data_IF_087517909257
#
_entry.id   IF_087517909257
#
_cell.length_a   1.000
_cell.length_b   1.000
_cell.length_c   1.000
_cell.angle_alpha   90.00
_cell.angle_beta   90.00
_cell.angle_gamma   90.00
#
_symmetry.space_group_name_H-M   'P 1'
#
loop_
_entity.id
_entity.type
_entity.pdbx_description
1 polymer ?
#
# COMPACT_ATOMS: atom_id res chain seq x y z
N UNK A 1 -12.42 60.59 -32.69
CA UNK A 1 -11.58 59.88 -33.01
C UNK A 1 -11.46 58.57 -31.41
N UNK A 2 -12.30 58.94 -30.64
CA UNK A 2 -12.78 57.66 -29.32
C UNK A 2 -13.31 56.36 -29.73
N UNK A 3 -14.18 56.63 -30.50
CA UNK A 3 -14.73 55.40 -31.28
C UNK A 3 -14.30 53.95 -31.79
N UNK A 4 -13.67 54.82 -32.70
CA UNK A 4 -12.34 53.71 -33.23
C UNK A 4 -11.79 53.03 -32.21
N UNK A 5 -11.21 53.57 -31.23
CA UNK A 5 -10.40 53.04 -30.10
C UNK A 5 -10.93 51.77 -29.26
N UNK A 6 -12.19 52.86 -28.92
CA UNK A 6 -12.87 51.45 -27.90
C UNK A 6 -12.98 50.21 -29.10
N UNK A 7 -13.23 50.03 -30.35
CA UNK A 7 -13.58 48.93 -31.22
C UNK A 7 -12.50 48.16 -31.20
N UNK A 8 -11.38 48.88 -31.31
CA UNK A 8 -10.33 48.03 -31.68
C UNK A 8 -9.78 47.57 -30.03
N UNK A 9 -9.66 47.94 -28.75
CA UNK A 9 -9.82 47.08 -27.64
C UNK A 9 -11.04 46.20 -27.33
N UNK A 10 -11.76 46.01 -27.36
CA UNK A 10 -13.08 45.24 -27.73
C UNK A 10 -12.73 44.17 -28.11
N UNK A 11 -11.97 44.50 -29.77
CA UNK A 11 -11.50 43.25 -30.83
C UNK A 11 -10.30 42.61 -30.01
N UNK A 12 -9.29 43.34 -29.74
CA UNK A 12 -8.37 42.35 -29.02
C UNK A 12 -9.11 41.58 -27.67
N UNK A 13 -9.54 41.86 -26.55
CA UNK A 13 -10.28 41.42 -25.67
C UNK A 13 -10.69 40.18 -26.44
N UNK A 14 -11.59 40.24 -27.41
CA UNK A 14 -12.51 39.04 -27.91
C UNK A 14 -11.54 38.00 -27.94
N UNK A 15 -10.50 38.46 -28.80
CA UNK A 15 -9.53 37.81 -29.57
C UNK A 15 -8.95 37.07 -28.42
N UNK A 16 -8.61 37.45 -27.17
CA UNK A 16 -7.77 37.18 -26.58
C UNK A 16 -8.85 35.76 -25.50
N UNK A 17 -10.09 36.23 -25.15
CA UNK A 17 -10.65 35.41 -24.50
C UNK A 17 -10.67 33.89 -25.42
N UNK A 18 -10.71 34.20 -26.81
CA UNK A 18 -11.21 33.03 -27.61
C UNK A 18 -9.42 32.20 -27.35
N UNK A 19 -8.51 32.64 -27.42
CA UNK A 19 -7.63 32.07 -27.24
C UNK A 19 -7.12 31.39 -25.73
N UNK A 20 -7.58 32.30 -24.45
CA UNK A 20 -7.50 31.64 -23.46
C UNK A 20 -8.24 30.02 -23.23
N UNK A 21 -9.95 30.49 -23.92
CA UNK A 21 -11.04 29.35 -23.64
C UNK A 21 -9.98 27.90 -24.59
N UNK A 22 -9.58 28.58 -26.08
CA UNK A 22 -8.98 27.44 -26.59
C UNK A 22 -7.96 27.01 -25.82
N UNK A 23 -7.20 27.28 -25.18
CA UNK A 23 -5.67 26.38 -24.64
C UNK A 23 -6.05 25.83 -23.59
N UNK A 24 -7.57 26.77 -22.94
CA UNK A 24 -8.11 25.83 -21.66
C UNK A 24 -8.88 24.77 -21.89
N UNK A 25 -9.24 24.24 -23.22
CA UNK A 25 -9.92 23.35 -23.69
C UNK A 25 -8.67 22.13 -24.21
N UNK A 26 -7.74 22.97 -24.81
CA UNK A 26 -6.75 21.70 -25.34
C UNK A 26 -6.17 21.40 -24.65
N UNK A 27 -5.63 21.54 -23.10
CA UNK A 27 -5.26 20.98 -22.15
C UNK A 27 -6.00 20.45 -21.41
N UNK A 28 -7.22 20.82 -20.87
CA UNK A 28 -8.12 19.74 -20.75
C UNK A 28 -8.57 18.11 -21.51
N UNK A 29 -8.82 18.91 -22.38
CA UNK A 29 -8.71 17.64 -23.62
C UNK A 29 -7.28 16.72 -23.70
N UNK A 30 -6.43 17.22 -23.67
CA UNK A 30 -4.78 16.65 -23.13
C UNK A 30 -4.58 15.95 -22.18
N UNK A 31 -5.13 16.47 -20.90
CA UNK A 31 -5.20 14.92 -19.88
C UNK A 31 -6.54 14.22 -20.13
N UNK A 32 -7.45 14.57 -20.16
CA UNK A 32 -8.43 13.45 -20.19
C UNK A 32 -7.91 12.41 -21.72
N UNK A 33 -7.60 12.49 -22.75
CA UNK A 33 -6.54 11.73 -23.63
C UNK A 33 -5.73 10.91 -22.93
N UNK A 34 -4.96 11.31 -22.30
CA UNK A 34 -3.86 10.64 -21.90
C UNK A 34 -4.04 9.75 -20.43
N UNK A 35 -5.54 9.99 -19.77
CA UNK A 35 -5.77 9.36 -18.99
C UNK A 35 -6.51 8.14 -19.33
N UNK A 36 -7.26 8.29 -20.46
CA UNK A 36 -7.72 7.31 -21.55
C UNK A 36 -6.86 6.22 -22.04
N UNK A 37 -5.99 6.92 -22.59
CA UNK A 37 -4.85 5.89 -22.92
C UNK A 37 -4.45 5.18 -21.87
N UNK A 38 -3.75 5.57 -20.45
CA UNK A 38 -3.21 4.80 -19.57
C UNK A 38 -4.20 3.85 -18.81
N UNK A 39 -5.69 4.18 -19.52
CA UNK A 39 -6.88 2.87 -18.66
C UNK A 39 -6.57 1.73 -19.69
N UNK A 40 -6.89 2.12 -21.42
CA UNK A 40 -6.85 1.80 -22.25
C UNK A 40 -5.38 0.06 -21.87
N UNK A 41 -4.48 1.21 -21.72
CA UNK A 41 -2.85 0.36 -21.76
C UNK A 41 -2.80 -0.88 -20.22
N UNK A 42 -3.49 -0.40 -19.25
CA UNK A 42 -3.64 -1.17 -18.07
C UNK A 42 -4.46 -2.39 -18.28
N UNK A 43 -5.66 -2.29 -18.94
CA UNK A 43 -6.72 -3.10 -19.36
C UNK A 43 -6.07 -4.30 -20.58
N UNK A 44 -5.40 -3.53 -21.24
CA UNK A 44 -4.47 -4.60 -22.55
C UNK A 44 -3.86 -5.59 -21.33
N UNK A 45 -2.66 -4.90 -20.77
CA UNK A 45 -1.68 -5.29 -19.53
C UNK A 45 -2.50 -6.68 -19.16
N UNK A 46 -3.58 -6.03 -18.27
CA UNK A 46 -4.39 -6.96 -17.49
C UNK A 46 -4.64 -8.50 -18.75
N UNK A 47 -5.07 -7.96 -19.93
CA UNK A 47 -5.66 -9.40 -20.62
C UNK A 47 -4.63 -9.98 -21.28
N UNK A 48 -3.61 -9.50 -21.35
CA UNK A 48 -2.50 -10.20 -21.85
C UNK A 48 -2.02 -10.92 -20.37
N UNK A 49 -2.10 -10.82 -19.30
CA UNK A 49 -1.94 -11.32 -18.23
C UNK A 49 -2.96 -12.34 -17.58
N UNK A 50 -4.12 -12.48 -18.29
CA UNK A 50 -5.01 -12.84 -17.96
C UNK A 50 -4.75 -14.25 -19.12
N UNK A 51 -4.46 -13.90 -20.58
CA UNK A 51 -4.23 -15.16 -21.43
C UNK A 51 -3.11 -15.68 -21.31
N UNK A 52 -2.00 -15.34 -20.87
CA UNK A 52 -0.54 -15.82 -20.41
C UNK A 52 -1.15 -16.79 -19.19
N UNK A 53 -1.76 -16.65 -18.34
CA UNK A 53 -2.13 -17.70 -16.98
C UNK A 53 -2.92 -18.67 -17.20
N UNK A 54 -3.80 -18.29 -18.12
CA UNK A 54 -5.05 -19.45 -19.32
C UNK A 54 -3.38 -20.32 -19.78
N UNK A 55 -2.89 -20.16 -20.19
CA UNK A 55 -1.44 -21.17 -20.58
C UNK A 55 -0.33 -21.51 -20.07
N UNK A 56 -0.54 -21.64 -18.91
CA UNK A 56 0.35 -22.23 -17.90
C UNK A 56 -0.40 -23.23 -17.67
N UNK A 57 0.61 -24.57 -16.92
CA UNK A 57 0.46 -25.68 -16.49
C UNK A 57 -0.55 -25.82 -15.47
N UNK A 58 -1.85 -26.20 -15.40
CA UNK A 58 -2.28 -26.35 -14.39
C UNK A 58 -1.62 -27.43 -13.27
N UNK A 59 -0.87 -26.92 -12.16
CA UNK A 59 -0.35 -27.28 -11.01
C UNK A 59 -1.39 -28.25 -10.42
N UNK A 60 -1.01 -28.84 -10.06
CA UNK A 60 -1.67 -30.43 -9.94
C UNK A 60 -2.07 -30.01 -8.61
N UNK A 61 -1.83 -29.47 -7.39
CA UNK A 61 -2.35 -28.78 -6.40
C UNK A 61 -2.70 -27.12 -6.64
N UNK A 62 -3.63 -27.21 -5.71
CA UNK A 62 -4.09 -25.85 -5.77
C UNK A 62 -3.91 -24.98 -4.45
N UNK A 63 -3.21 -23.44 -4.97
CA UNK A 63 -2.57 -22.91 -3.91
C UNK A 63 -3.61 -21.73 -2.80
N UNK A 64 -3.80 -22.34 -1.75
CA UNK A 64 -4.81 -21.21 -1.03
C UNK A 64 -4.13 -19.73 -0.79
N UNK A 65 -4.37 -18.70 -0.49
CA UNK A 65 -3.95 -17.16 -0.05
C UNK A 65 -5.22 -16.79 0.50
N UNK A 66 -5.08 -16.52 2.06
CA UNK A 66 -5.57 -15.78 2.82
C UNK A 66 -4.79 -14.16 2.92
N UNK A 67 -5.13 -12.97 2.21
CA UNK A 67 -5.04 -11.80 2.56
C UNK A 67 -5.77 -10.53 3.01
N UNK A 68 -5.07 -10.25 4.20
CA UNK A 68 -6.36 -9.30 5.50
C UNK A 68 -5.52 -7.88 4.87
N UNK A 69 -6.23 -6.99 4.99
CA UNK A 69 -5.99 -5.10 5.10
C UNK A 69 -4.93 -5.12 6.23
N UNK A 70 -5.13 -3.64 6.55
CA UNK A 70 -4.05 -3.27 7.61
C UNK A 70 -4.45 -4.01 8.82
N UNK A 71 -3.04 -4.57 9.58
CA UNK A 71 -2.87 -4.81 10.54
C UNK A 71 -2.08 -3.41 11.35
N UNK A 72 -2.83 -3.14 12.62
CA UNK A 72 -1.99 -2.41 13.48
C UNK A 72 -2.33 -2.57 15.31
N UNK A 73 -1.33 -2.96 16.09
CA UNK A 73 -1.04 -2.96 17.23
C UNK A 73 -1.26 -1.65 18.15
N UNK A 74 -1.48 -0.53 17.26
CA UNK A 74 -1.20 0.63 18.27
C UNK A 74 -2.98 1.48 18.58
N UNK A 75 -3.11 1.94 19.17
CA UNK A 75 -4.43 2.74 20.15
C UNK A 75 -5.00 1.91 20.77
N UNK A 76 -6.56 1.38 20.11
CA UNK A 76 -7.63 0.55 20.44
C UNK A 76 -6.86 -0.85 20.71
N UNK A 77 -6.14 -1.17 19.99
CA UNK A 77 -5.55 -2.98 19.86
C UNK A 77 -4.51 -2.75 20.93
N UNK A 78 -3.82 -1.80 20.88
CA UNK A 78 -2.73 -1.69 22.18
C UNK A 78 -3.60 -1.65 23.91
N UNK A 79 -4.47 -1.33 23.95
CA UNK A 79 -5.05 -0.84 24.74
C UNK A 79 -5.68 -2.33 25.20
N UNK A 80 -6.43 -2.87 23.87
CA UNK A 80 -7.26 -4.57 24.31
C UNK A 80 -5.73 -5.66 24.82
N UNK A 81 -5.53 -5.50 23.80
CA UNK A 81 -3.54 -6.27 24.36
C UNK A 81 -3.23 -6.03 25.61
N UNK A 82 -2.81 -4.76 26.22
CA UNK A 82 -2.46 -4.24 27.32
C UNK A 82 -3.45 -4.71 28.32
N UNK A 83 -4.88 -4.54 28.48
CA UNK A 83 -5.89 -5.23 29.01
C UNK A 83 -5.88 -6.65 29.55
N UNK A 84 -5.75 -7.29 28.56
CA UNK A 84 -5.86 -9.03 28.20
C UNK A 84 -4.53 -9.21 28.91
N UNK A 85 -3.54 -8.42 28.57
CA UNK A 85 -2.00 -8.72 29.20
C UNK A 85 -1.50 -10.34 28.06
N UNK A 86 -2.42 -10.53 27.08
CA UNK A 86 -1.86 -11.15 25.80
C UNK A 86 -2.07 -10.37 24.57
N UNK A 87 -0.71 -10.49 24.07
CA UNK A 87 -0.16 -10.06 22.65
C UNK A 87 -1.23 -10.64 21.72
N UNK A 88 -1.43 -11.88 21.61
CA UNK A 88 -2.01 -12.69 20.72
C UNK A 88 -3.36 -12.64 20.30
N UNK A 89 -3.67 -11.71 21.67
CA UNK A 89 -5.27 -11.46 21.62
C UNK A 89 -6.07 -10.99 20.72
N UNK A 90 -5.50 -10.32 19.57
CA UNK A 90 -6.01 -9.96 18.16
C UNK A 90 -6.52 -11.03 17.50
N UNK A 91 -5.87 -11.91 17.25
CA UNK A 91 -5.82 -13.17 16.64
C UNK A 91 -6.24 -14.67 17.15
N UNK A 92 -6.85 -14.59 18.45
CA UNK A 92 -7.58 -15.71 19.36
C UNK A 92 -8.19 -16.46 18.38
N UNK A 93 -9.03 -15.40 17.85
CA UNK A 93 -10.64 -16.45 17.52
C UNK A 93 -10.33 -16.44 15.85
N UNK A 94 -9.43 -15.91 15.25
CA UNK A 94 -9.28 -16.12 13.83
C UNK A 94 -7.61 -16.74 12.84
N UNK A 95 -6.90 -16.97 14.36
CA UNK A 95 -5.80 -17.53 13.71
C UNK A 95 -5.91 -19.44 13.35
N UNK A 96 -6.54 -19.93 13.35
CA UNK A 96 -6.92 -21.14 12.77
C UNK A 96 -7.06 -21.10 11.40
N UNK A 97 -7.97 -19.81 10.96
CA UNK A 97 -8.37 -19.67 9.97
C UNK A 97 -7.41 -18.94 8.67
N UNK A 98 -6.48 -18.41 9.47
CA UNK A 98 -5.46 -17.84 8.70
C UNK A 98 -4.63 -18.88 8.10
N UNK A 99 -3.96 -20.19 9.25
CA UNK A 99 -3.43 -20.89 9.42
C UNK A 99 -4.32 -22.16 7.97
N UNK A 100 -5.28 -21.90 7.67
CA UNK A 100 -6.34 -23.11 6.92
C UNK A 100 -5.50 -22.79 5.24
N UNK A 101 -4.91 -21.57 5.01
CA UNK A 101 -4.56 -21.15 3.64
C UNK A 101 -2.79 -21.62 3.40
N UNK A 102 -2.40 -22.10 2.85
CA UNK A 102 -1.25 -22.04 2.20
C UNK A 102 0.08 -20.98 2.65
N UNK A 103 -0.28 -19.83 2.50
CA UNK A 103 0.18 -18.43 2.69
C UNK A 103 -0.90 -17.23 2.98
N UNK A 104 -0.67 -17.12 4.17
CA UNK A 104 -1.22 -15.57 4.42
C UNK A 104 -0.33 -14.13 5.05
N UNK A 105 -1.13 -13.50 3.46
CA UNK A 105 -0.43 -12.02 3.36
C UNK A 105 -0.95 -10.80 4.35
N UNK A 106 -0.57 -9.90 4.59
CA UNK A 106 -1.22 -8.80 5.77
C UNK A 106 -0.29 -7.60 4.97
N UNK A 107 -1.18 -6.24 5.10
CA UNK A 107 -0.52 -5.37 5.83
C UNK A 107 0.08 -4.57 6.54
N UNK A 108 0.62 -4.10 7.11
CA UNK A 108 1.35 -4.09 8.46
C UNK A 108 1.52 -2.26 8.32
N UNK A 109 0.59 -2.02 9.19
CA UNK A 109 0.76 -0.47 8.78
C UNK A 109 1.59 -0.14 9.87
N UNK A 110 2.05 -0.20 11.22
CA UNK A 110 2.74 -0.04 12.11
C UNK A 110 3.79 -0.68 12.56
N UNK A 111 5.25 0.40 12.26
CA UNK A 111 6.26 0.11 12.57
C UNK A 111 6.54 -0.84 13.94
N UNK A 112 7.31 -1.97 13.70
CA UNK A 112 7.67 -2.64 15.22
C UNK A 112 9.24 -2.32 15.59
N UNK A 113 8.90 -1.38 16.64
CA UNK A 113 10.37 -0.62 17.01
C UNK A 113 9.88 -0.45 18.44
N UNK A 114 10.78 0.23 19.55
CA UNK A 114 11.06 0.49 20.66
C UNK A 114 10.63 2.01 20.77
N UNK A 115 10.03 2.31 22.15
CA UNK A 115 9.43 3.52 21.75
C UNK A 115 8.66 4.00 23.49
N UNK A 116 8.52 5.24 23.45
CA UNK A 116 7.53 5.73 24.21
C UNK A 116 6.19 5.18 23.85
N UNK A 117 5.24 5.07 25.11
CA UNK A 117 3.84 5.57 25.24
C UNK A 117 3.34 6.23 24.33
N UNK A 118 2.71 6.19 22.87
CA UNK A 118 1.92 7.27 22.31
C UNK A 118 0.11 7.32 22.78
N UNK A 119 0.16 8.50 22.83
CA UNK A 119 -1.19 9.17 23.32
C UNK A 119 -2.10 8.71 22.03
N UNK A 120 -3.23 8.13 22.43
CA UNK A 120 -4.47 7.90 21.79
C UNK A 120 -4.73 8.84 20.38
N UNK A 121 -5.08 10.13 20.95
CA UNK A 121 -4.89 10.99 19.93
C UNK A 121 -3.96 11.70 18.99
N UNK A 122 -2.79 10.82 19.27
CA UNK A 122 -1.90 11.22 18.37
C UNK A 122 -1.92 10.35 17.50
N UNK A 123 -1.35 11.10 15.76
CA UNK A 123 -1.45 10.23 14.22
C UNK A 123 -0.16 9.31 13.72
N UNK A 124 0.43 9.14 15.21
CA UNK A 124 1.94 8.54 15.30
C UNK A 124 1.47 6.84 15.52
N UNK A 125 1.35 5.87 15.06
CA UNK A 125 1.58 4.48 15.29
C UNK A 125 2.92 3.63 15.20
N UNK A 126 2.90 2.98 16.68
CA UNK A 126 3.99 1.90 16.70
C UNK A 126 3.06 0.36 17.14
N UNK A 127 4.03 -0.39 16.86
CA UNK A 127 3.98 -1.90 17.48
C UNK A 127 4.86 -1.92 18.61
N UNK A 128 4.64 -2.81 19.40
CA UNK A 128 6.02 -3.24 20.72
C UNK A 128 6.59 -4.37 19.84
N UNK A 129 7.66 -5.03 20.04
CA UNK A 129 8.59 -5.75 19.98
C UNK A 129 7.74 -7.13 20.45
N UNK A 130 7.55 -8.49 19.72
CA UNK A 130 6.92 -9.07 20.75
C UNK A 130 6.06 -9.39 19.07
N UNK A 131 5.47 -8.64 18.39
CA UNK A 131 4.49 -7.96 17.81
C UNK A 131 4.52 -8.97 16.51
N UNK A 132 5.97 -9.08 16.01
CA UNK A 132 6.18 -10.28 14.78
C UNK A 132 6.04 -11.70 15.20
N UNK A 133 6.64 -11.70 16.38
CA UNK A 133 6.18 -13.46 16.84
C UNK A 133 4.80 -13.61 16.92
N UNK A 134 4.31 -12.64 17.55
CA UNK A 134 2.55 -12.63 17.47
C UNK A 134 1.66 -13.09 15.87
N UNK A 135 2.73 -11.90 15.03
CA UNK A 135 2.00 -12.72 13.79
C UNK A 135 2.44 -13.86 13.07
N UNK A 136 3.80 -13.99 13.23
CA UNK A 136 4.45 -15.68 12.98
C UNK A 136 3.04 -16.69 13.47
N UNK A 137 3.30 -16.29 14.77
CA UNK A 137 2.16 -17.61 15.27
C UNK A 137 0.47 -17.56 14.61
N UNK A 138 0.22 -16.20 14.04
CA UNK A 138 -0.85 -16.22 13.97
C UNK A 138 -1.23 -16.92 12.12
N UNK A 139 0.06 -17.03 11.53
CA UNK A 139 0.01 -17.79 9.82
C UNK A 139 0.84 -17.42 9.09
N UNK A 140 1.43 -15.71 9.90
CA UNK A 140 1.68 -14.32 8.60
C UNK A 140 2.90 -15.33 7.77
N UNK A 141 3.38 -15.52 6.88
CA UNK A 141 4.43 -15.70 5.87
C UNK A 141 4.76 -14.19 4.79
N UNK A 142 4.33 -13.32 4.41
CA UNK A 142 4.70 -12.35 3.64
C UNK A 142 3.39 -10.82 4.25
N UNK A 143 4.69 -10.03 4.77
CA UNK A 143 3.87 -8.01 5.10
C UNK A 143 4.06 -7.45 3.93
N UNK A 144 3.16 -6.55 3.33
CA UNK A 144 3.58 -5.47 3.42
C UNK A 144 3.80 -4.76 4.12
N UNK A 145 4.71 -3.49 3.50
CA UNK A 145 5.12 -2.65 4.31
C UNK A 145 4.67 -0.97 4.16
N UNK A 146 4.06 -1.02 2.97
CA UNK A 146 4.09 -0.13 1.60
C UNK A 146 2.72 0.85 2.28
N UNK A 147 2.73 1.28 3.70
CA UNK A 147 1.96 1.93 4.08
C UNK A 147 2.13 3.17 4.70
N UNK A 148 1.43 3.92 4.81
CA UNK A 148 1.03 6.00 4.90
C UNK A 148 2.36 5.81 6.95
N UNK A 149 1.97 5.05 7.42
CA UNK A 149 2.18 4.63 8.95
C UNK A 149 4.06 4.32 8.93
N UNK A 150 4.13 3.31 7.84
CA UNK A 150 5.78 2.68 7.59
C UNK A 150 7.20 3.75 8.67
N UNK A 151 6.69 5.19 7.69
CA UNK A 151 7.89 6.38 8.54
C UNK A 151 7.60 6.41 9.50
N UNK A 152 6.49 6.34 10.50
CA UNK A 152 6.80 6.50 12.08
C UNK A 152 7.79 6.24 12.33
N UNK A 153 8.53 6.78 13.37
CA UNK A 153 9.60 6.60 14.16
C UNK A 153 10.96 6.38 13.67
N UNK A 154 10.85 6.93 12.05
CA UNK A 154 12.20 7.28 11.16
C UNK A 154 12.88 6.16 10.50
N UNK A 155 14.26 5.82 10.30
CA UNK A 155 14.81 5.30 9.76
C UNK A 155 14.93 4.16 10.86
N UNK A 156 15.08 4.17 11.77
CA UNK A 156 15.10 3.53 13.01
C UNK A 156 14.40 2.75 12.97
N UNK A 157 13.01 2.94 13.31
CA UNK A 157 11.91 1.82 13.05
C UNK A 157 11.33 1.28 11.78
N UNK A 158 12.22 1.49 10.64
CA UNK A 158 12.18 1.26 9.55
C UNK A 158 13.08 -0.19 9.07
N UNK A 159 13.90 0.13 10.23
CA UNK A 159 15.28 -0.81 10.22
C UNK A 159 15.17 -2.05 11.18
N UNK A 160 14.24 -1.36 12.29
CA UNK A 160 14.19 -2.32 13.76
C UNK A 160 12.66 -3.36 13.18
N UNK A 161 11.82 -2.84 12.19
CA UNK A 161 10.72 -3.85 11.77
C UNK A 161 11.61 -4.43 10.44
N UNK A 162 12.61 -4.63 9.96
CA UNK A 162 13.10 -5.60 9.16
C UNK A 162 13.68 -6.72 9.52
N UNK A 163 14.72 -6.02 10.81
CA UNK A 163 15.16 -6.97 11.63
C UNK A 163 13.85 -7.90 12.55
N UNK A 164 12.84 -7.45 12.96
CA UNK A 164 12.16 -8.17 13.68
C UNK A 164 11.34 -9.08 12.78
N UNK A 165 10.83 -8.68 11.63
CA UNK A 165 10.53 -9.63 10.51
C UNK A 165 11.28 -10.37 10.03
N UNK A 166 12.43 -10.36 9.84
CA UNK A 166 13.37 -11.49 9.45
C UNK A 166 13.77 -12.39 10.57
N UNK A 167 14.01 -11.98 11.67
CA UNK A 167 13.98 -12.86 12.82
C UNK A 167 13.36 -14.43 13.16
N UNK A 168 11.89 -13.78 12.57
CA UNK A 168 10.72 -14.88 12.84
C UNK A 168 10.35 -15.31 11.50
N UNK A 169 11.09 -14.88 10.24
CA UNK A 169 11.10 -15.36 9.41
C UNK A 169 10.09 -14.59 8.12
N UNK A 170 9.11 -13.82 8.58
CA UNK A 170 8.40 -13.44 7.67
C UNK A 170 9.45 -12.36 6.73
N UNK A 171 8.38 -12.67 5.77
CA UNK A 171 9.33 -11.71 4.61
C UNK A 171 8.34 -10.29 4.03
N UNK A 172 8.79 -9.45 3.42
CA UNK A 172 7.92 -8.29 3.10
C UNK A 172 8.28 -7.37 1.89
N UNK A 173 7.69 -6.80 1.34
CA UNK A 173 7.87 -5.98 0.19
C UNK A 173 7.43 -4.38 1.03
N UNK A 174 7.17 -3.57 -0.61
CA UNK A 174 6.55 -2.17 -0.48
C UNK A 174 7.63 -1.36 0.47
N UNK A 175 8.86 -2.20 1.38
CA UNK A 175 9.98 -0.85 1.96
C UNK A 175 10.86 -2.11 1.48
N UNK A 176 12.21 -1.09 1.99
CA UNK A 176 13.53 -1.26 1.22
C UNK A 176 14.70 -0.84 2.34
N UNK A 177 16.22 -1.05 2.10
CA UNK A 177 17.09 -0.19 2.37
C UNK A 177 17.31 0.96 1.36
N UNK A 178 16.55 0.77 0.26
CA UNK A 178 16.90 1.69 -0.77
C UNK A 178 15.68 1.37 -1.81
N UNK A 179 15.08 2.72 -2.32
CA UNK A 179 13.92 2.46 -3.88
C UNK A 179 14.46 1.20 -4.48
N UNK A 180 15.03 0.72 -5.07
CA UNK A 180 15.23 -0.90 -5.50
C UNK A 180 14.85 -2.33 -4.88
N UNK A 181 15.18 -2.05 -3.41
CA UNK A 181 14.95 -3.20 -2.72
C UNK A 181 13.60 -2.77 -2.26
N UNK A 182 12.92 -1.37 -1.96
CA UNK A 182 11.37 -1.26 -1.77
C UNK A 182 10.61 -1.99 -2.71
N UNK A 183 11.07 -1.75 -4.00
CA UNK A 183 10.24 -2.08 -5.43
C UNK A 183 10.38 -3.89 -6.15
N UNK A 184 11.07 -4.23 -5.12
CA UNK A 184 11.26 -5.46 -5.26
C UNK A 184 10.26 -6.81 -5.38
N UNK A 185 9.72 -7.60 -6.04
CA UNK A 185 9.17 -8.76 -5.30
C UNK A 185 9.77 -9.09 -4.24
N UNK A 186 8.81 -10.28 -3.94
CA UNK A 186 9.47 -11.68 -2.77
C UNK A 186 8.64 -12.47 -3.97
N UNK A 187 9.08 -13.57 -4.39
CA UNK A 187 9.20 -14.93 -4.65
C UNK A 187 8.98 -15.67 -3.51
N UNK A 188 7.77 -16.50 -3.81
CA UNK A 188 7.50 -17.60 -2.87
C UNK A 188 7.16 -18.63 -3.05
N UNK A 189 7.86 -19.92 -2.96
CA UNK A 189 7.37 -21.26 -3.63
C UNK A 189 6.59 -21.92 -2.34
N UNK A 190 5.23 -22.31 -2.89
CA UNK A 190 4.50 -23.71 -2.22
C UNK A 190 3.67 -24.66 -2.67
N UNK A 191 3.66 -26.08 -2.49
CA UNK A 191 3.26 -26.71 -3.59
C UNK A 191 3.81 -27.29 -4.62
N UNK A 192 4.95 -26.68 -5.08
CA UNK A 192 5.91 -26.65 -6.20
C UNK A 192 5.66 -25.65 -7.34
#
# INVERSE_FOLDING_TARGET
MQRKITWLISLSIFALAIVLLGSSYYLHSSKNRETLNNQSQGEKEFLDFSDQKKKLPQASEEVSLVAVGDISFSRGVERMVKKQKDLNYPFLKIRDYLKSADLVFGNLETPITEGPEIPDFEMVFRSNPGTEQTLKQAGFSVLSLANNHTPNFGEQGLKDTFNYLAEVGIKFVGAGNNEQEANQPVYIETKG
#
